data_IF_301811056624
#
_entry.id   IF_301811056624
#
_cell.length_a   1.000
_cell.length_b   1.000
_cell.length_c   1.000
_cell.angle_alpha   90.00
_cell.angle_beta   90.00
_cell.angle_gamma   90.00
#
_symmetry.space_group_name_H-M   'P 1'
#
loop_
_entity.id
_entity.type
_entity.pdbx_description
1 polymer ?
#
# COMPACT_ATOMS: atom_id res chain seq x y z
N UNK A 1 9.38 -5.35 -11.92
CA UNK A 1 9.08 -3.84 -11.40
C UNK A 1 9.77 -4.70 -9.73
N UNK A 2 10.83 -3.57 -9.29
CA UNK A 2 11.85 -4.02 -8.58
C UNK A 2 11.06 -2.84 -7.02
N UNK A 3 10.85 -3.70 -5.74
CA UNK A 3 10.22 -2.54 -4.50
C UNK A 3 8.66 -2.71 -4.93
N UNK A 4 8.37 -2.94 -3.77
CA UNK A 4 6.62 -3.26 -3.80
C UNK A 4 6.12 -2.42 -3.00
N UNK A 5 6.97 -1.10 -2.72
CA UNK A 5 6.19 0.06 -1.57
C UNK A 5 5.21 0.66 -2.59
N UNK A 6 4.25 1.59 -1.90
CA UNK A 6 3.25 2.21 -2.72
C UNK A 6 3.17 2.37 -4.03
N UNK A 7 4.66 3.53 -4.43
CA UNK A 7 4.83 3.85 -5.67
C UNK A 7 5.14 2.48 -6.83
N UNK A 8 5.50 1.64 -6.28
CA UNK A 8 5.92 0.61 -7.18
C UNK A 8 4.68 -0.18 -7.28
N UNK A 9 3.96 -0.04 -6.07
CA UNK A 9 2.70 -0.61 -6.52
C UNK A 9 1.74 -0.26 -7.37
N UNK A 10 1.54 1.06 -7.28
CA UNK A 10 0.40 1.83 -8.14
C UNK A 10 0.93 2.09 -9.80
N UNK A 11 2.42 2.43 -9.86
CA UNK A 11 2.80 1.86 -11.03
C UNK A 11 2.79 0.65 -11.71
N UNK A 12 3.00 -0.81 -10.89
CA UNK A 12 2.87 -1.91 -11.44
C UNK A 12 1.37 -2.36 -11.84
N UNK A 13 0.36 -1.64 -10.92
CA UNK A 13 -1.32 -1.84 -11.26
C UNK A 13 -1.63 -0.85 -12.31
N UNK A 14 -0.37 0.29 -12.34
CA UNK A 14 -1.22 1.23 -14.10
C UNK A 14 -0.86 0.44 -15.29
N UNK A 15 0.20 -0.34 -15.44
CA UNK A 15 1.25 -0.86 -16.18
C UNK A 15 0.55 -2.14 -17.26
N UNK A 16 0.07 -2.87 -15.82
CA UNK A 16 -0.13 -4.39 -15.81
C UNK A 16 -1.61 -4.14 -17.03
N UNK A 17 -2.33 -2.94 -17.09
CA UNK A 17 -3.32 -3.01 -18.25
C UNK A 17 -2.93 -3.56 -19.65
N UNK A 18 -1.19 -3.08 -19.82
CA UNK A 18 -1.00 -3.13 -21.31
C UNK A 18 -0.04 -4.41 -21.24
N UNK A 19 1.32 -4.57 -20.19
CA UNK A 19 2.11 -5.05 -20.42
C UNK A 19 1.73 -6.43 -18.82
N UNK A 20 2.53 -7.43 -19.31
CA UNK A 20 2.77 -8.49 -18.38
C UNK A 20 3.64 -8.21 -17.10
N UNK A 21 3.43 -7.86 -16.21
CA UNK A 21 3.98 -6.82 -14.55
C UNK A 21 4.46 -8.31 -13.59
N UNK A 22 5.58 -8.41 -13.58
CA UNK A 22 6.34 -8.55 -12.43
C UNK A 22 6.90 -8.08 -11.82
N UNK A 23 6.50 -8.23 -10.38
CA UNK A 23 6.70 -8.00 -8.45
C UNK A 23 7.68 -8.16 -8.14
N UNK A 24 9.07 -7.93 -7.84
CA UNK A 24 9.99 -8.58 -6.90
C UNK A 24 10.25 -7.65 -5.86
N UNK A 25 9.49 -7.96 -4.54
CA UNK A 25 10.09 -7.18 -2.97
C UNK A 25 11.39 -7.74 -2.30
N UNK A 26 11.72 -7.03 -1.46
CA UNK A 26 12.63 -7.86 -0.51
C UNK A 26 12.15 -7.98 0.48
N UNK A 27 11.18 -7.40 1.44
CA UNK A 27 10.66 -7.69 2.39
C UNK A 27 9.26 -9.22 2.51
N UNK A 28 8.97 -9.31 3.31
CA UNK A 28 7.94 -10.14 3.47
C UNK A 28 6.40 -10.03 3.33
N UNK A 29 6.09 -8.58 3.02
CA UNK A 29 4.89 -8.05 3.12
C UNK A 29 5.38 -6.71 1.67
N UNK A 30 3.92 -6.09 1.25
CA UNK A 30 3.95 -5.43 -0.11
C UNK A 30 3.43 -4.17 1.05
N UNK A 31 3.49 -2.90 0.28
CA UNK A 31 3.47 -1.41 0.86
C UNK A 31 4.57 -0.75 1.10
N UNK A 32 5.66 -1.60 1.67
CA UNK A 32 6.66 -1.00 2.21
C UNK A 32 6.56 -0.24 3.49
N UNK A 33 6.62 1.22 3.41
CA UNK A 33 6.36 2.06 4.52
C UNK A 33 5.14 1.87 4.67
N UNK A 34 3.74 1.94 3.83
CA UNK A 34 2.42 1.63 4.04
C UNK A 34 2.57 0.30 4.64
N UNK A 35 2.70 0.14 5.97
CA UNK A 35 2.90 -1.21 6.72
C UNK A 35 1.75 -0.96 7.94
N UNK A 36 1.09 -2.37 8.23
CA UNK A 36 -0.41 -2.26 8.91
C UNK A 36 0.50 -3.77 9.25
N UNK A 37 0.28 -3.80 11.19
CA UNK A 37 0.69 -5.03 11.74
C UNK A 37 -0.55 -4.98 12.50
N UNK A 38 -1.11 -6.69 12.95
CA UNK A 38 -1.67 -7.18 13.50
C UNK A 38 -1.19 -6.68 15.24
N UNK A 39 -1.67 -6.33 16.48
CA UNK A 39 -1.23 -6.21 17.85
C UNK A 39 -2.41 -7.31 18.73
N UNK A 40 -1.88 -8.51 19.15
CA UNK A 40 -2.69 -8.87 20.06
C UNK A 40 -2.90 -8.27 21.52
N UNK A 41 -4.10 -7.80 21.85
CA UNK A 41 -4.41 -6.89 23.63
C UNK A 41 -5.53 -8.07 24.20
N UNK A 42 -5.35 -7.98 25.11
CA UNK A 42 -6.83 -8.00 25.75
C UNK A 42 -8.49 -8.21 25.52
N UNK A 43 -8.31 -6.98 24.77
CA UNK A 43 -9.61 -6.27 23.90
C UNK A 43 -10.11 -7.07 22.33
N UNK A 44 -8.53 -7.57 21.92
CA UNK A 44 -9.46 -8.20 21.02
C UNK A 44 -7.71 -8.16 20.02
N UNK A 45 -7.06 -8.68 18.30
CA UNK A 45 -6.68 -8.45 17.29
C UNK A 45 -7.15 -6.50 17.05
N UNK A 46 -5.92 -5.60 16.97
CA UNK A 46 -5.65 -4.53 16.73
C UNK A 46 -4.79 -4.16 15.36
N UNK A 47 -5.31 -3.62 14.47
CA UNK A 47 -4.71 -3.19 13.33
C UNK A 47 -3.92 -1.62 13.77
N UNK A 48 -2.56 -1.85 13.93
CA UNK A 48 -1.34 -1.05 14.05
C UNK A 48 -0.66 -0.32 12.40
N UNK A 49 -0.83 0.81 12.10
CA UNK A 49 -0.29 1.33 11.20
C UNK A 49 1.46 1.86 11.64
N UNK A 50 2.39 1.54 10.99
CA UNK A 50 3.99 1.82 11.53
C UNK A 50 4.40 2.69 11.18
N UNK A 51 4.17 3.23 9.70
CA UNK A 51 5.17 3.78 8.91
C UNK A 51 4.46 5.03 8.40
N UNK A 52 3.01 4.52 7.57
CA UNK A 52 2.27 5.53 6.73
C UNK A 52 1.31 6.00 7.66
N UNK A 53 1.65 6.85 8.40
CA UNK A 53 0.32 7.11 9.40
C UNK A 53 -0.69 8.46 9.06
N UNK A 54 -0.33 9.60 8.23
CA UNK A 54 -0.94 10.38 7.75
C UNK A 54 -1.42 10.63 6.38
N UNK A 55 -2.54 10.85 6.21
CA UNK A 55 -3.76 11.20 4.90
C UNK A 55 -4.66 11.74 4.89
N UNK A 56 -4.99 12.44 4.01
CA UNK A 56 -5.82 13.56 3.94
C UNK A 56 -5.99 13.78 2.11
N UNK A 57 -7.66 14.07 1.98
CA UNK A 57 -7.37 14.21 0.23
C UNK A 57 -7.32 15.09 -0.67
N UNK A 58 -6.51 16.64 0.17
CA UNK A 58 -6.13 17.32 -0.29
C UNK A 58 -4.33 17.44 -0.46
N UNK A 59 -3.37 16.78 0.12
CA UNK A 59 -2.37 16.43 0.17
C UNK A 59 -2.09 15.17 -1.01
N UNK A 60 -3.43 14.45 -1.17
CA UNK A 60 -2.80 12.63 -1.31
C UNK A 60 -3.85 12.80 -2.29
N UNK A 61 -4.03 13.78 -3.53
CA UNK A 61 -5.15 13.91 -5.01
C UNK A 61 -5.34 11.97 -5.29
N UNK A 62 -4.15 11.79 -5.99
CA UNK A 62 -3.86 10.62 -6.39
C UNK A 62 -4.58 9.58 -5.86
N UNK A 63 -3.90 8.96 -4.81
CA UNK A 63 -3.89 7.74 -3.57
C UNK A 63 -5.24 8.28 -3.11
N UNK A 64 -5.73 9.08 -3.13
CA UNK A 64 -7.46 9.66 -2.92
C UNK A 64 -8.05 8.46 -3.81
N UNK A 65 -8.47 9.34 -5.08
CA UNK A 65 -9.04 8.93 -6.42
C UNK A 65 -7.95 7.43 -6.99
N UNK A 66 -7.15 6.69 -5.78
CA UNK A 66 -6.91 5.23 -6.22
C UNK A 66 -7.73 4.52 -5.19
N UNK A 67 -7.69 5.08 -4.02
CA UNK A 67 -8.92 4.29 -3.16
C UNK A 67 -10.23 4.20 -3.57
N UNK A 68 -10.81 5.75 -4.21
CA UNK A 68 -11.95 5.68 -4.89
C UNK A 68 -12.23 4.87 -5.84
N UNK A 69 -11.39 4.22 -6.42
CA UNK A 69 -11.58 3.03 -7.09
C UNK A 69 -11.50 1.96 -7.03
N UNK A 70 -11.03 1.57 -5.91
CA UNK A 70 -10.91 0.30 -5.21
C UNK A 70 -11.81 -0.07 -4.51
N UNK A 71 -12.68 0.72 -4.03
CA UNK A 71 -13.72 1.10 -3.12
C UNK A 71 -13.57 0.71 -1.78
#
# INVERSE_FOLDING_TARGET
MVGGGIAGLGAAWALNQNHDVSVYEANEWLGGHAHTVDIQTPEGTVPVDTGFLVYNERTYPHLTRLFDHLG
#
